data_IF_048410891968
#
_entry.id   IF_048410891968
#
_cell.length_a   1.000
_cell.length_b   1.000
_cell.length_c   1.000
_cell.angle_alpha   90.00
_cell.angle_beta   90.00
_cell.angle_gamma   90.00
#
_symmetry.space_group_name_H-M   'P 1'
#
loop_
_entity.id
_entity.type
_entity.pdbx_description
1 polymer ?
#
# COMPACT_ATOMS: atom_id res chain seq x y z
N UNK A 1 -24.57 -30.18 4.72
CA UNK A 1 -25.38 -29.13 3.62
C UNK A 1 -25.69 -27.93 3.20
N UNK A 2 -25.80 -27.25 4.93
CA UNK A 2 -25.79 -25.80 5.51
C UNK A 2 -23.89 -25.14 4.78
N UNK A 3 -23.26 -25.70 5.51
CA UNK A 3 -22.04 -25.07 5.38
C UNK A 3 -21.08 -24.83 3.79
N UNK A 4 -21.75 -26.06 3.26
CA UNK A 4 -21.11 -25.95 1.41
C UNK A 4 -22.38 -25.14 0.61
N UNK A 5 -23.42 -24.51 1.48
CA UNK A 5 -24.12 -23.62 0.65
C UNK A 5 -23.40 -21.99 0.70
N UNK A 6 -22.93 -22.30 2.37
CA UNK A 6 -22.50 -20.92 3.00
C UNK A 6 -21.29 -20.80 2.44
N UNK A 7 -20.32 -21.68 1.90
CA UNK A 7 -19.03 -21.78 1.29
C UNK A 7 -19.25 -21.02 -0.49
N UNK A 8 -20.47 -21.70 -0.78
CA UNK A 8 -20.42 -21.08 -2.71
C UNK A 8 -20.88 -19.84 -2.18
N UNK A 9 -22.38 -19.71 -1.37
CA UNK A 9 -22.29 -18.13 -1.37
C UNK A 9 -21.40 -17.33 -1.12
N UNK A 10 -20.33 -17.69 -0.49
CA UNK A 10 -19.29 -16.50 -0.10
C UNK A 10 -18.79 -16.03 -1.30
N UNK A 11 -17.94 -17.88 -1.89
CA UNK A 11 -17.16 -17.74 -3.22
C UNK A 11 -17.55 -16.99 -4.38
N UNK A 12 -19.16 -17.05 -4.34
CA UNK A 12 -20.14 -15.95 -5.50
C UNK A 12 -19.62 -14.43 -5.32
N UNK A 13 -19.83 -14.14 -3.74
CA UNK A 13 -19.72 -12.73 -3.50
C UNK A 13 -18.45 -12.19 -3.41
N UNK A 14 -17.11 -13.22 -3.00
CA UNK A 14 -15.79 -13.06 -3.24
C UNK A 14 -15.45 -12.91 -5.59
N UNK A 15 -15.72 -13.47 -5.81
CA UNK A 15 -15.96 -13.24 -7.60
C UNK A 15 -16.75 -12.40 -7.49
N UNK A 16 -17.97 -11.77 -7.34
CA UNK A 16 -18.85 -10.31 -7.75
C UNK A 16 -17.35 -9.10 -7.29
N UNK A 17 -16.99 -9.32 -6.34
CA UNK A 17 -16.18 -8.01 -5.93
C UNK A 17 -15.19 -7.92 -6.83
N UNK A 18 -14.31 -8.76 -7.02
CA UNK A 18 -13.13 -9.73 -7.76
C UNK A 18 -13.35 -8.39 -8.99
N UNK A 19 -14.48 -9.01 -9.93
CA UNK A 19 -14.71 -8.62 -11.23
C UNK A 19 -15.27 -7.05 -11.18
N UNK A 20 -15.84 -6.75 -9.93
CA UNK A 20 -16.29 -5.31 -10.21
C UNK A 20 -14.75 -4.41 -9.56
N UNK A 21 -13.71 -4.87 -8.58
CA UNK A 21 -12.49 -4.16 -8.61
C UNK A 21 -11.66 -3.96 -9.74
N UNK A 22 -11.60 -5.15 -10.91
CA UNK A 22 -10.67 -5.15 -11.81
C UNK A 22 -11.65 -4.55 -12.88
N UNK A 23 -12.77 -4.59 -12.90
CA UNK A 23 -12.95 -3.19 -13.89
C UNK A 23 -13.29 -2.17 -13.37
N UNK A 24 -13.19 -1.81 -12.02
CA UNK A 24 -12.94 0.00 -11.75
C UNK A 24 -11.43 0.17 -11.93
N UNK A 25 -10.12 -0.67 -11.98
CA UNK A 25 -9.04 -0.49 -12.16
C UNK A 25 -8.63 -0.51 -13.48
N UNK A 26 -9.80 -1.30 -14.24
CA UNK A 26 -9.83 -0.87 -15.76
C UNK A 26 -9.82 0.36 -16.62
N UNK A 27 -11.39 0.83 -15.54
CA UNK A 27 -11.89 2.12 -15.99
C UNK A 27 -10.68 3.56 -15.96
N UNK A 28 -10.02 3.07 -14.07
CA UNK A 28 -9.26 4.23 -14.11
C UNK A 28 -7.84 4.59 -14.52
N UNK A 29 -7.78 3.00 -15.37
CA UNK A 29 -6.76 3.47 -15.99
C UNK A 29 -6.77 4.04 -17.22
N UNK A 30 -7.77 4.47 -18.12
CA UNK A 30 -8.12 5.20 -18.88
C UNK A 30 -8.80 6.38 -18.36
N UNK A 31 -9.58 7.16 -17.52
CA UNK A 31 -9.91 8.43 -17.13
C UNK A 31 -10.24 8.60 -15.77
N UNK A 32 -10.57 9.56 -15.12
CA UNK A 32 -10.38 9.82 -13.71
C UNK A 32 -11.73 8.84 -12.92
N UNK A 33 -11.47 8.43 -12.09
CA UNK A 33 -12.32 8.01 -10.87
C UNK A 33 -13.86 8.90 -11.19
N UNK A 34 -14.23 10.00 -11.06
CA UNK A 34 -14.99 10.73 -10.89
C UNK A 34 -15.95 11.36 -12.23
N UNK A 35 -15.23 10.28 -12.99
CA UNK A 35 -15.85 10.37 -14.30
C UNK A 35 -16.20 8.83 -14.40
N UNK A 36 -16.68 8.12 -13.75
CA UNK A 36 -16.76 6.37 -14.29
C UNK A 36 -18.27 6.66 -13.49
N UNK A 37 -18.92 5.82 -14.27
CA UNK A 37 -20.53 5.39 -13.37
C UNK A 37 -20.54 4.16 -13.61
N UNK A 38 -21.31 4.40 -12.38
CA UNK A 38 -21.99 2.46 -12.08
C UNK A 38 -22.46 1.71 -13.83
N UNK A 39 -23.26 1.91 -14.90
CA UNK A 39 -23.33 1.80 -15.74
C UNK A 39 -22.28 1.07 -16.41
N UNK A 40 -21.47 2.22 -16.47
CA UNK A 40 -19.73 1.48 -17.11
C UNK A 40 -19.30 0.21 -16.58
N UNK A 41 -19.08 0.43 -15.58
CA UNK A 41 -18.70 -0.20 -14.72
C UNK A 41 -19.12 -1.70 -14.71
N UNK A 42 -20.37 -1.83 -14.01
CA UNK A 42 -21.00 -3.34 -14.15
C UNK A 42 -21.10 -4.14 -15.62
N UNK A 43 -21.27 -2.69 -16.86
CA UNK A 43 -20.89 -3.51 -18.57
C UNK A 43 -19.62 -3.76 -18.70
N UNK A 44 -18.58 -3.63 -17.85
CA UNK A 44 -17.59 -3.86 -17.84
C UNK A 44 -16.65 -5.27 -17.26
N UNK A 45 -17.46 -5.26 -15.65
CA UNK A 45 -17.42 -6.36 -15.04
C UNK A 45 -18.54 -7.52 -15.47
N UNK A 46 -19.11 -7.34 -16.36
CA UNK A 46 -19.89 -8.47 -17.06
C UNK A 46 -21.04 -8.85 -16.15
N UNK A 47 -21.78 -7.86 -15.19
CA UNK A 47 -22.39 -7.68 -14.23
C UNK A 47 -23.89 -6.71 -13.71
N UNK A 48 -24.42 -6.94 -13.15
CA UNK A 48 -26.31 -6.11 -13.34
C UNK A 48 -25.59 -5.05 -11.94
N UNK A 49 -26.58 -4.11 -12.48
CA UNK A 49 -26.59 -2.78 -11.83
C UNK A 49 -26.77 -3.11 -10.18
N UNK A 50 -28.03 -4.07 -10.11
CA UNK A 50 -28.50 -5.11 -8.82
C UNK A 50 -27.27 -5.35 -7.92
N UNK A 51 -26.52 -6.12 -8.72
CA UNK A 51 -25.25 -6.40 -8.36
C UNK A 51 -24.30 -5.76 -7.73
N UNK A 52 -24.23 -4.45 -8.45
CA UNK A 52 -23.43 -3.56 -7.96
C UNK A 52 -23.88 -3.21 -6.02
N UNK A 53 -25.25 -2.59 -6.48
CA UNK A 53 -26.04 -2.33 -5.12
C UNK A 53 -26.26 -2.51 -4.15
N UNK A 54 -25.45 -4.67 -4.11
CA UNK A 54 -25.57 -5.48 -2.81
C UNK A 54 -24.42 -5.03 -2.07
N UNK A 55 -23.15 -4.60 -2.45
CA UNK A 55 -21.99 -4.20 -2.08
C UNK A 55 -21.39 -3.04 -2.04
N UNK A 56 -22.00 -2.13 -2.46
CA UNK A 56 -21.85 -0.46 -2.84
C UNK A 56 -22.49 0.34 -2.74
N UNK A 57 -23.16 1.97 -2.44
CA UNK A 57 -23.88 2.20 -3.13
C UNK A 57 -23.96 3.73 -4.15
N UNK A 58 -21.86 3.95 -4.51
CA UNK A 58 -21.87 4.40 -5.65
C UNK A 58 -20.26 4.73 -5.62
N UNK A 59 -19.81 4.69 -6.64
CA UNK A 59 -18.52 4.68 -7.30
C UNK A 59 -17.45 5.27 -6.13
N UNK A 60 -18.18 6.41 -5.28
CA UNK A 60 -16.82 6.82 -4.11
C UNK A 60 -16.99 5.56 -3.38
N UNK A 61 -18.13 5.09 -3.33
CA UNK A 61 -18.33 4.42 -1.52
C UNK A 61 -17.22 3.20 -2.29
N UNK A 62 -17.34 3.00 -3.10
CA UNK A 62 -16.46 1.55 -3.91
C UNK A 62 -15.30 1.61 -3.91
N UNK A 63 -14.80 2.82 -3.77
CA UNK A 63 -13.39 3.55 -3.83
C UNK A 63 -12.77 3.72 -2.80
N UNK A 64 -13.36 4.19 -1.58
CA UNK A 64 -13.15 4.50 -0.21
C UNK A 64 -12.91 3.24 0.26
N UNK A 65 -14.25 1.78 0.17
CA UNK A 65 -13.97 0.46 0.78
C UNK A 65 -12.25 0.13 0.07
N UNK A 66 -12.37 0.08 -0.89
CA UNK A 66 -11.32 -0.28 -1.63
C UNK A 66 -9.74 0.14 -0.90
N UNK A 67 -9.66 1.48 -0.84
CA UNK A 67 -8.88 1.85 -0.26
C UNK A 67 -8.73 2.23 1.36
N UNK A 68 -9.70 1.82 1.84
CA UNK A 68 -10.06 1.12 3.23
C UNK A 68 -9.07 -0.12 3.45
N UNK A 69 -9.21 -1.31 2.04
CA UNK A 69 -8.67 -2.44 2.51
C UNK A 69 -7.05 -2.37 2.63
N UNK A 70 -6.60 -1.81 1.35
CA UNK A 70 -5.56 -1.48 1.33
C UNK A 70 -4.87 -1.03 2.21
N UNK A 71 -5.36 0.32 3.18
CA UNK A 71 -5.08 1.25 4.24
C UNK A 71 -4.62 0.16 5.35
N UNK A 72 -5.58 -0.81 5.74
CA UNK A 72 -5.37 -1.79 6.63
C UNK A 72 -4.22 -2.82 6.30
N UNK A 73 -4.00 -3.34 5.33
CA UNK A 73 -2.83 -4.22 4.85
C UNK A 73 -1.23 -3.74 5.10
N UNK A 74 -1.75 -1.78 4.58
CA UNK A 74 -0.50 -1.31 5.32
C UNK A 74 0.09 -0.98 7.10
N UNK A 75 -0.92 -0.53 7.30
CA UNK A 75 -1.25 -0.37 8.81
C UNK A 75 -0.70 -1.61 9.57
N UNK A 76 -1.23 -3.02 9.36
CA UNK A 76 -1.10 -4.13 9.91
C UNK A 76 0.08 -4.16 9.84
N UNK A 77 1.10 -4.36 8.36
CA UNK A 77 2.47 -3.87 7.92
C UNK A 77 3.09 -3.60 9.11
N UNK A 78 3.02 -2.42 8.95
CA UNK A 78 3.70 -1.35 10.11
C UNK A 78 3.63 -1.55 11.77
N UNK A 79 2.17 -1.88 11.98
CA UNK A 79 2.46 -2.85 13.12
C UNK A 79 2.70 -3.85 13.64
N UNK A 80 2.99 -4.95 12.93
CA UNK A 80 3.65 -6.09 12.63
C UNK A 80 5.67 -5.79 13.27
N UNK A 81 5.84 -5.05 12.48
CA UNK A 81 7.08 -4.69 12.63
C UNK A 81 7.63 -3.42 13.60
N UNK A 82 6.44 -2.68 14.03
CA UNK A 82 6.61 -1.33 15.14
C UNK A 82 6.57 -2.05 16.66
N UNK A 83 5.34 -2.99 16.77
CA UNK A 83 4.79 -3.08 17.77
C UNK A 83 5.08 -4.07 18.80
N UNK A 84 6.34 -5.04 17.72
CA UNK A 84 6.30 -6.27 18.89
C UNK A 84 7.95 -4.97 19.50
N UNK A 85 8.06 -5.50 20.87
CA UNK A 85 9.54 -5.08 21.99
C UNK A 85 10.17 -5.73 20.67
N UNK A 86 11.81 -4.94 20.74
CA UNK A 86 12.87 -5.56 20.12
C UNK A 86 13.34 -7.27 20.54
N UNK A 87 12.81 -8.12 19.64
CA UNK A 87 13.70 -9.18 20.23
C UNK A 87 14.88 -9.16 19.75
N UNK A 88 15.81 -9.12 20.51
CA UNK A 88 17.46 -9.30 20.55
C UNK A 88 18.30 -9.73 18.93
N UNK A 89 17.28 -10.06 18.46
CA UNK A 89 17.57 -9.92 16.58
C UNK A 89 18.30 -8.35 15.95
N UNK A 90 19.37 -8.27 15.44
CA UNK A 90 19.45 -7.09 14.97
C UNK A 90 18.75 -5.83 13.94
N UNK A 91 18.88 -4.90 14.75
CA UNK A 91 18.27 -3.25 14.55
C UNK A 91 18.20 -3.90 12.62
N UNK A 92 18.96 -4.70 11.76
CA UNK A 92 19.02 -4.52 10.47
C UNK A 92 17.96 -5.30 9.87
N UNK A 93 17.89 -6.05 10.55
CA UNK A 93 16.96 -7.28 10.13
C UNK A 93 15.77 -6.97 10.37
N UNK A 94 15.08 -5.90 11.56
CA UNK A 94 13.63 -5.53 11.49
C UNK A 94 13.46 -4.37 10.26
N UNK A 95 14.72 -3.11 10.04
CA UNK A 95 14.08 -2.40 8.91
C UNK A 95 14.08 -3.08 7.66
N UNK A 96 14.60 -4.11 7.34
CA UNK A 96 15.02 -5.20 6.02
C UNK A 96 13.27 -5.32 5.63
N UNK A 97 13.40 -6.46 6.92
CA UNK A 97 11.74 -6.64 7.06
C UNK A 97 10.51 -5.89 6.64
N UNK A 98 10.30 -4.88 7.42
CA UNK A 98 9.65 -3.87 7.23
C UNK A 98 9.14 -3.44 5.55
N UNK A 99 10.52 -2.95 4.96
CA UNK A 99 10.46 -2.66 3.61
C UNK A 99 10.58 -3.50 2.61
N UNK A 100 10.29 -5.19 3.23
CA UNK A 100 10.02 -5.72 2.29
C UNK A 100 8.61 -6.25 2.11
N UNK A 101 7.67 -6.15 3.77
CA UNK A 101 6.74 -6.37 3.57
C UNK A 101 5.92 -4.82 3.19
N UNK A 102 6.39 -3.63 3.39
CA UNK A 102 5.62 -2.34 2.74
C UNK A 102 5.74 -3.10 1.28
N UNK A 103 6.85 -3.30 0.50
CA UNK A 103 6.86 -3.49 -1.03
C UNK A 103 6.10 -4.96 -1.20
N UNK A 104 5.75 -5.79 -0.21
CA UNK A 104 4.77 -7.05 -0.73
C UNK A 104 3.45 -6.37 -0.69
N UNK A 105 3.06 -5.53 -0.05
CA UNK A 105 1.53 -4.96 0.21
C UNK A 105 1.29 -4.28 -1.53
N UNK A 106 2.57 -3.53 -1.86
CA UNK A 106 2.52 -2.70 -3.26
C UNK A 106 2.45 -3.65 -4.26
N UNK A 107 2.99 -4.78 -4.65
CA UNK A 107 3.08 -5.79 -5.42
C UNK A 107 2.23 -6.85 -5.44
N UNK A 108 1.32 -6.78 -4.18
CA UNK A 108 0.14 -7.31 -4.01
C UNK A 108 -0.91 -7.25 -4.87
N UNK A 109 -0.96 -5.64 -4.35
CA UNK A 109 -1.83 -4.61 -4.73
C UNK A 109 -1.32 -4.14 -6.28
N UNK A 110 -0.81 -4.45 -6.90
CA UNK A 110 0.25 -3.71 -8.18
C UNK A 110 -0.59 -2.54 -8.95
N UNK A 111 -1.87 -3.07 -9.43
CA UNK A 111 -2.54 -2.78 -10.68
C UNK A 111 -3.20 -0.99 -9.59
N UNK A 112 -4.31 -1.88 -8.39
CA UNK A 112 -4.65 -0.85 -7.84
C UNK A 112 -3.47 0.35 -7.38
N UNK A 113 -2.80 0.11 -7.14
CA UNK A 113 -1.49 0.95 -6.46
C UNK A 113 -1.26 1.69 -7.77
N UNK A 114 -1.37 1.43 -8.73
CA UNK A 114 -1.01 2.18 -10.37
C UNK A 114 -1.82 2.93 -10.18
N UNK A 115 -2.96 2.41 -10.08
CA UNK A 115 -4.02 3.65 -10.44
C UNK A 115 -4.32 4.75 -9.49
N UNK A 116 -4.22 4.44 -8.33
CA UNK A 116 -4.45 5.19 -7.30
C UNK A 116 -3.46 6.37 -7.16
N UNK A 117 -2.06 5.75 -7.35
CA UNK A 117 -1.01 6.62 -7.13
C UNK A 117 -0.78 7.47 -8.41
N UNK A 118 -1.56 7.59 -9.86
CA UNK A 118 -1.50 7.83 -10.96
C UNK A 118 -1.92 9.68 -10.60
N UNK A 119 -2.17 10.36 -11.66
CA UNK A 119 -2.83 11.35 -11.98
C UNK A 119 -4.10 11.35 -11.82
N UNK A 120 -4.94 10.12 -11.91
CA UNK A 120 -5.78 10.07 -12.34
C UNK A 120 -6.65 9.27 -11.16
N UNK A 121 -5.90 9.06 -10.03
CA UNK A 121 -6.49 8.47 -8.94
C UNK A 121 -6.96 9.50 -7.69
N UNK A 122 -6.80 9.22 -6.49
CA UNK A 122 -7.20 10.31 -5.30
C UNK A 122 -5.79 10.22 -4.86
N UNK A 123 -5.53 11.66 -4.44
CA UNK A 123 -3.91 11.82 -3.94
C UNK A 123 -4.46 12.43 -2.34
N UNK A 124 -5.89 12.10 -1.99
CA UNK A 124 -5.58 12.35 -0.70
C UNK A 124 -5.62 11.11 0.02
N UNK A 125 -5.64 10.03 -0.42
CA UNK A 125 -5.43 8.58 0.13
C UNK A 125 -4.37 8.58 0.12
N UNK A 126 -3.01 9.01 -0.92
CA UNK A 126 -1.93 8.94 -0.98
C UNK A 126 -1.61 9.60 0.09
N UNK A 127 -1.46 10.94 0.66
CA UNK A 127 -1.40 11.91 1.68
C UNK A 127 -1.84 10.83 3.16
N UNK A 128 -3.08 10.29 3.25
CA UNK A 128 -3.28 9.85 4.17
C UNK A 128 -2.16 8.14 4.48
N UNK A 129 -2.04 7.64 3.30
CA UNK A 129 -0.57 6.65 3.42
C UNK A 129 0.51 7.31 3.93
N UNK A 130 0.91 8.48 3.47
CA UNK A 130 2.41 9.19 3.99
C UNK A 130 2.58 9.88 5.58
N UNK A 131 1.43 9.81 5.81
CA UNK A 131 0.55 10.34 7.26
C UNK A 131 0.68 9.16 8.23
N UNK A 132 0.31 8.08 7.27
CA UNK A 132 0.61 6.49 8.48
C UNK A 132 1.54 6.16 8.37
N UNK A 133 2.63 6.11 7.33
CA UNK A 133 3.94 5.75 7.93
C UNK A 133 4.86 6.92 8.83
N UNK A 134 4.45 8.51 8.26
CA UNK A 134 5.09 8.97 9.29
C UNK A 134 5.50 9.56 10.54
N UNK A 135 3.98 9.45 11.14
CA UNK A 135 3.13 8.63 12.29
C UNK A 135 3.83 7.88 13.19
N UNK A 136 4.07 6.82 12.05
CA UNK A 136 4.40 5.14 12.99
C UNK A 136 6.14 5.33 12.91
N UNK A 137 6.84 5.77 12.12
CA UNK A 137 8.03 5.82 12.23
C UNK A 137 8.73 6.62 12.85
N UNK A 138 8.19 7.79 13.23
CA UNK A 138 8.89 8.99 13.57
C UNK A 138 9.58 8.85 15.61
N UNK A 139 8.48 8.51 15.64
CA UNK A 139 8.74 7.91 17.32
C UNK A 139 9.81 7.11 17.35
N UNK A 140 9.48 6.17 16.69
CA UNK A 140 10.44 5.01 16.85
C UNK A 140 12.47 5.48 16.54
N UNK A 141 12.14 6.39 15.64
CA UNK A 141 13.70 7.30 14.59
C UNK A 141 14.31 7.77 16.29
N UNK A 142 13.35 8.46 16.99
CA UNK A 142 13.19 9.63 17.73
C UNK A 142 14.21 8.77 18.73
N UNK A 143 13.49 7.87 19.68
CA UNK A 143 14.00 7.09 20.59
C UNK A 143 15.01 6.55 20.19
N UNK A 144 15.34 6.16 18.59
CA UNK A 144 16.23 5.28 18.83
C UNK A 144 17.99 6.41 18.51
N UNK A 145 17.67 7.32 18.18
CA UNK A 145 18.37 8.52 17.93
C UNK A 145 18.82 9.33 18.88
N UNK A 146 18.05 9.48 20.35
CA UNK A 146 18.41 10.20 20.83
C UNK A 146 19.53 11.01 21.33
N UNK A 147 19.22 12.48 21.03
CA UNK A 147 20.56 13.25 20.72
C UNK A 147 21.80 13.19 20.03
N UNK A 148 21.58 12.15 18.87
CA UNK A 148 22.91 11.90 18.18
C UNK A 148 22.78 12.62 16.93
N UNK A 149 21.97 13.03 16.69
CA UNK A 149 21.37 13.50 15.44
C UNK A 149 20.81 15.14 15.83
N UNK A 150 21.45 15.84 15.21
CA UNK A 150 21.63 17.45 15.19
C UNK A 150 20.29 17.38 13.72
N UNK A 151 19.17 18.00 13.66
CA UNK A 151 18.77 17.62 12.10
C UNK A 151 18.19 16.23 11.65
N UNK A 152 17.32 15.37 12.65
CA UNK A 152 16.63 14.51 12.50
C UNK A 152 15.44 14.38 11.46
N UNK A 153 14.95 15.64 11.43
CA UNK A 153 14.06 15.73 10.16
C UNK A 153 14.51 15.80 8.53
N UNK A 154 15.85 16.37 8.70
CA UNK A 154 16.37 16.23 7.57
C UNK A 154 17.05 15.27 6.98
N UNK A 155 17.33 13.84 7.96
CA UNK A 155 17.48 12.94 7.73
C UNK A 155 16.79 11.76 7.23
N UNK A 156 15.52 12.17 8.25
CA UNK A 156 13.72 11.20 7.59
C UNK A 156 13.34 11.83 6.08
N UNK A 157 13.71 13.19 6.27
CA UNK A 157 12.88 13.47 4.76
C UNK A 157 14.17 12.88 3.70
N UNK A 158 15.21 12.77 3.81
CA UNK A 158 16.15 12.47 3.13
C UNK A 158 16.10 11.01 2.73
N UNK A 159 15.53 10.11 3.71
CA UNK A 159 15.31 8.68 3.70
C UNK A 159 14.09 8.22 3.12
N UNK A 160 13.01 8.83 3.35
CA UNK A 160 11.71 9.01 2.38
C UNK A 160 11.63 9.82 1.33
N UNK A 161 12.38 10.23 0.86
CA UNK A 161 12.47 10.61 -0.66
C UNK A 161 12.96 9.90 -1.36
N UNK A 162 14.13 9.33 -0.30
CA UNK A 162 15.17 8.10 -1.40
C UNK A 162 14.28 7.13 -1.13
N UNK A 163 13.33 6.48 -0.63
CA UNK A 163 12.64 5.54 -0.77
C UNK A 163 11.13 5.56 -1.57
N UNK A 164 10.79 6.42 -1.75
CA UNK A 164 9.97 7.05 -2.24
C UNK A 164 10.02 6.96 -4.04
N UNK A 165 11.28 7.66 -4.04
CA UNK A 165 11.92 7.46 -5.40
C UNK A 165 12.06 6.43 -6.02
N UNK A 166 12.58 5.41 -5.11
CA UNK A 166 12.86 3.90 -5.42
C UNK A 166 11.86 3.20 -5.77
N UNK A 167 10.44 3.53 -4.91
CA UNK A 167 9.20 2.54 -5.28
C UNK A 167 8.41 3.05 -6.45
N UNK A 168 8.69 4.74 -6.62
CA UNK A 168 8.23 5.07 -7.88
C UNK A 168 8.79 4.59 -9.46
N UNK A 169 10.14 4.55 -9.07
CA UNK A 169 10.93 3.85 -10.15
C UNK A 169 10.31 2.45 -10.68
N UNK A 170 10.26 1.11 -9.56
CA UNK A 170 9.66 0.06 -9.09
C UNK A 170 8.35 -0.26 -9.68
N UNK A 171 7.41 0.83 -9.34
CA UNK A 171 5.86 0.63 -9.99
C UNK A 171 6.06 0.95 -11.36
N UNK A 172 6.81 2.06 -11.79
CA UNK A 172 6.92 2.27 -13.09
C UNK A 172 7.68 1.37 -14.30
N UNK A 173 7.87 0.51 -13.66
CA UNK A 173 8.79 -0.59 -13.96
C UNK A 173 7.74 -2.23 -14.09
N UNK A 174 6.70 -1.74 -13.63
CA UNK A 174 5.72 -3.00 -13.38
C UNK A 174 6.11 -3.83 -12.34
N UNK A 175 6.72 -3.52 -11.43
CA UNK A 175 7.21 -4.26 -10.22
C UNK A 175 7.97 -5.99 -10.91
N UNK A 176 8.84 -5.60 -10.95
CA UNK A 176 9.45 -6.76 -11.95
C UNK A 176 10.40 -7.66 -11.02
N UNK A 177 11.66 -6.82 -10.25
CA UNK A 177 11.87 -6.92 -9.38
C UNK A 177 11.17 -7.51 -7.66
N UNK A 178 11.94 -8.66 -7.16
CA UNK A 178 11.01 -9.28 -5.52
C UNK A 178 11.64 -8.18 -5.28
N UNK A 179 9.90 -8.16 -3.77
CA UNK A 179 10.18 -7.07 -2.82
C UNK A 179 11.13 -7.37 -1.95
N UNK A 180 11.91 -8.49 -1.79
CA UNK A 180 13.19 -8.90 -1.28
C UNK A 180 14.82 -7.99 -2.33
N UNK A 181 14.57 -8.24 -3.49
CA UNK A 181 15.41 -7.53 -3.98
C UNK A 181 15.37 -5.65 -3.82
N UNK A 182 14.75 -5.18 -3.27
CA UNK A 182 14.10 -3.45 -3.50
C UNK A 182 14.59 -3.70 -2.24
N UNK A 183 13.96 -4.56 -0.78
CA UNK A 183 14.54 -4.02 0.48
C UNK A 183 16.23 -4.16 1.06
N UNK A 184 16.66 -5.48 -0.33
CA UNK A 184 18.07 -5.59 -0.25
C UNK A 184 18.88 -4.07 -0.56
N UNK A 185 18.14 -3.46 -1.97
CA UNK A 185 18.94 -2.41 -2.43
C UNK A 185 18.53 -1.24 -1.13
N UNK A 186 17.31 -1.33 -1.28
CA UNK A 186 16.91 -0.09 0.04
C UNK A 186 17.92 0.39 1.06
N UNK A 187 17.49 -1.09 1.79
CA UNK A 187 18.29 -1.46 3.33
C UNK A 187 19.81 -0.94 2.75
N UNK A 188 20.68 -1.53 1.99
CA UNK A 188 22.00 -1.20 1.71
C UNK A 188 22.19 0.45 1.77
N UNK A 189 21.67 1.33 0.95
CA UNK A 189 21.64 2.74 1.10
C UNK A 189 21.01 3.32 2.70
N UNK A 190 19.89 2.49 3.23
CA UNK A 190 20.34 3.39 4.65
C UNK A 190 21.05 3.02 5.33
N UNK A 191 21.84 1.83 5.57
CA UNK A 191 23.09 1.16 6.30
C UNK A 191 24.22 2.00 6.15
N UNK A 192 24.46 2.23 4.79
CA UNK A 192 25.71 3.15 4.05
C UNK A 192 25.75 4.41 4.79
N UNK A 193 24.46 5.37 4.42
CA UNK A 193 24.49 7.06 5.35
C UNK A 193 24.12 6.94 6.59
N UNK A 194 23.79 5.90 6.96
CA UNK A 194 23.61 5.74 8.90
C UNK A 194 25.07 5.65 9.41
N UNK A 195 25.93 4.70 8.34
CA UNK A 195 27.29 4.40 8.76
C UNK A 195 28.32 5.24 8.39
N UNK A 196 28.09 6.26 7.63
CA UNK A 196 29.21 7.30 6.94
C UNK A 196 28.87 8.57 7.42
N UNK A 197 27.57 9.05 7.78
CA UNK A 197 27.25 9.89 8.39
C UNK A 197 27.40 10.28 9.60
N UNK A 198 28.05 8.77 10.55
CA UNK A 198 28.26 8.85 11.88
C UNK A 198 26.49 8.94 12.78
N UNK A 199 25.38 8.95 11.93
CA UNK A 199 24.43 9.19 12.47
C UNK A 199 23.74 7.62 13.72
#
# INVERSE_FOLDING_TARGET
MDEIMDTKKDRRIRKSKESLKNSLIELMSKKSVNNITVKELVSTADLNRSTFYNYYSDIPDMLSKLEDELYKEFLYTIQIHLTKEPRIADISDNVHGFIEDMCNVIKNNYEFCKCIFSKNGDINFLFKLEELVENNIKDQLRERCEGRINNLAYVYSFFKSGYIGILKNWMKGGCIESSEEIADLTYSLVKSVVETCKI
#
